data_IF_943957800967
#
_entry.id   IF_943957800967
#
_cell.length_a   1.000
_cell.length_b   1.000
_cell.length_c   1.000
_cell.angle_alpha   90.00
_cell.angle_beta   90.00
_cell.angle_gamma   90.00
#
_symmetry.space_group_name_H-M   'P 1'
#
loop_
_entity.id
_entity.type
_entity.pdbx_description
1 polymer ?
#
# COMPACT_ATOMS: atom_id res chain seq x y z
N UNK A 1 -11.20 -4.40 29.94
CA UNK A 1 -9.66 -4.48 29.57
C UNK A 1 -10.20 -5.41 28.63
N UNK A 2 -9.97 -5.23 27.35
CA UNK A 2 -9.99 -6.29 25.89
C UNK A 2 -8.63 -6.37 25.36
N UNK A 3 -8.29 -7.52 25.81
CA UNK A 3 -6.89 -7.70 25.33
C UNK A 3 -6.72 -7.43 23.92
N UNK A 4 -5.76 -6.60 23.44
CA UNK A 4 -4.86 -6.33 22.33
C UNK A 4 -4.12 -7.40 22.25
N UNK A 5 -4.88 -8.59 21.12
CA UNK A 5 -4.12 -9.21 20.25
C UNK A 5 -2.93 -8.88 19.52
N UNK A 6 -1.90 -9.15 19.62
CA UNK A 6 -0.82 -8.44 19.17
C UNK A 6 -0.92 -9.31 17.40
N UNK A 7 -1.49 -8.24 16.96
CA UNK A 7 -2.34 -7.75 15.37
C UNK A 7 -0.55 -8.36 14.83
N UNK A 8 -0.18 -10.14 14.10
CA UNK A 8 0.96 -10.26 13.65
C UNK A 8 0.82 -9.57 12.29
N UNK A 9 2.03 -9.59 12.06
CA UNK A 9 2.13 -8.35 10.58
C UNK A 9 2.09 -9.38 9.47
N UNK A 10 1.05 -9.01 8.63
CA UNK A 10 0.65 -10.12 7.35
C UNK A 10 1.77 -9.54 6.94
N UNK A 11 2.53 -10.15 6.07
CA UNK A 11 3.04 -10.08 4.90
C UNK A 11 2.96 -11.27 3.82
N UNK A 12 2.96 -10.66 2.43
CA UNK A 12 2.90 -11.79 0.78
C UNK A 12 3.73 -12.25 0.34
N UNK A 13 3.90 -13.22 -0.72
CA UNK A 13 5.13 -13.39 -1.26
C UNK A 13 4.94 -12.24 -2.58
N UNK A 14 3.94 -11.00 -2.85
CA UNK A 14 3.90 -10.52 -4.01
C UNK A 14 2.53 -10.13 -4.07
N UNK A 15 1.81 -8.81 -5.12
CA UNK A 15 0.69 -8.10 -5.03
C UNK A 15 -0.70 -9.22 -5.19
N UNK A 16 -0.52 -10.34 -5.81
CA UNK A 16 -1.94 -10.90 -6.31
C UNK A 16 -1.68 -12.07 -5.34
N UNK A 17 -1.15 -12.23 -4.46
CA UNK A 17 -1.29 -12.94 -3.13
C UNK A 17 -2.03 -11.92 -2.27
N UNK A 18 -1.58 -10.73 -2.39
CA UNK A 18 -2.35 -9.67 -1.57
C UNK A 18 -3.61 -9.63 -1.83
N UNK A 19 -3.84 -9.23 -3.01
CA UNK A 19 -4.91 -9.33 -3.67
C UNK A 19 -6.28 -10.52 -3.81
N UNK A 20 -5.89 -11.78 -2.98
CA UNK A 20 -6.44 -12.85 -3.17
C UNK A 20 -6.76 -13.44 -1.67
N UNK A 21 -5.68 -12.97 -0.63
CA UNK A 21 -6.17 -13.35 0.46
C UNK A 21 -6.38 -12.36 1.74
N UNK A 22 -5.99 -11.32 1.50
CA UNK A 22 -7.11 -10.49 2.47
C UNK A 22 -7.99 -9.49 1.89
N UNK A 23 -9.11 -9.35 2.78
CA UNK A 23 -9.87 -8.29 2.79
C UNK A 23 -10.18 -7.55 1.87
N UNK A 24 -9.10 -6.43 2.28
CA UNK A 24 -8.48 -4.95 2.27
C UNK A 24 -7.66 -5.31 0.60
N UNK A 25 -7.08 -6.33 0.12
CA UNK A 25 -6.35 -6.75 -0.74
C UNK A 25 -7.52 -7.23 -1.80
N UNK A 26 -8.46 -8.08 -1.83
CA UNK A 26 -9.69 -7.99 -2.64
C UNK A 26 -10.17 -6.85 -2.92
N UNK A 27 -10.32 -6.02 -2.08
CA UNK A 27 -10.95 -4.63 -2.37
C UNK A 27 -9.78 -3.70 -3.28
N UNK A 28 -8.65 -3.54 -2.95
CA UNK A 28 -7.87 -2.43 -3.82
C UNK A 28 -7.83 -3.21 -4.87
N UNK A 29 -7.59 -4.53 -5.12
CA UNK A 29 -7.12 -5.53 -6.58
C UNK A 29 -8.62 -5.34 -7.33
N UNK A 30 -9.92 -5.04 -7.19
CA UNK A 30 -11.08 -4.48 -7.82
C UNK A 30 -10.74 -3.43 -8.38
N UNK A 31 -10.36 -2.81 -7.72
CA UNK A 31 -10.62 -1.23 -8.14
C UNK A 31 -9.63 -0.24 -8.32
N UNK A 32 -8.32 -0.99 -8.62
CA UNK A 32 -6.89 -0.28 -9.36
C UNK A 32 -6.72 -1.11 -10.48
N UNK A 33 -5.92 -0.59 -11.04
CA UNK A 33 -5.22 -0.74 -12.22
C UNK A 33 -4.04 -1.18 -12.08
N UNK A 34 -3.13 -2.38 -12.46
CA UNK A 34 -1.42 -2.27 -13.14
C UNK A 34 -1.47 -1.16 -14.33
N UNK A 35 0.05 -0.48 -13.67
CA UNK A 35 0.46 0.51 -14.80
C UNK A 35 1.94 0.05 -15.34
N UNK A 36 2.40 0.64 -16.11
CA UNK A 36 3.43 0.07 -16.77
C UNK A 36 4.73 0.16 -16.04
N UNK A 37 4.56 1.10 -15.02
CA UNK A 37 5.69 1.91 -13.99
C UNK A 37 6.18 0.33 -13.31
N UNK A 38 7.38 0.50 -13.02
CA UNK A 38 7.97 -0.65 -11.93
C UNK A 38 8.58 0.59 -11.09
N UNK A 39 8.79 0.45 -9.98
CA UNK A 39 9.55 1.20 -8.62
C UNK A 39 10.23 -0.11 -7.56
N UNK A 40 11.55 0.32 -7.38
CA UNK A 40 11.84 -1.45 -6.46
C UNK A 40 11.67 -2.33 -6.70
N UNK A 41 11.56 -2.67 -8.30
CA UNK A 41 11.14 -4.26 -8.51
C UNK A 41 9.81 -4.44 -8.72
N UNK A 42 9.07 -3.98 -8.05
CA UNK A 42 7.42 -3.91 -7.66
C UNK A 42 6.51 -3.28 -8.86
N UNK A 43 5.56 -3.71 -9.18
CA UNK A 43 4.59 -3.06 -9.80
C UNK A 43 3.86 -2.14 -9.67
N UNK A 44 3.67 -0.92 -9.98
CA UNK A 44 3.18 -0.09 -9.76
C UNK A 44 1.52 0.10 -10.06
N UNK A 45 0.66 0.50 -9.04
CA UNK A 45 -0.88 0.21 -9.18
C UNK A 45 -1.50 1.16 -9.14
N UNK A 46 -2.79 2.03 -10.23
CA UNK A 46 -3.03 2.99 -9.93
C UNK A 46 -4.71 3.00 -9.44
N UNK A 47 -4.81 3.42 -8.38
CA UNK A 47 -6.74 3.35 -7.82
C UNK A 47 -7.51 4.10 -8.96
N UNK A 48 -8.62 3.21 -9.04
CA UNK A 48 -9.63 4.10 -10.45
C UNK A 48 -10.71 4.38 -9.44
N UNK A 49 -10.93 3.96 -8.41
CA UNK A 49 -11.84 4.83 -7.46
C UNK A 49 -11.29 4.38 -5.74
N UNK A 50 -11.76 5.80 -4.83
CA UNK A 50 -11.63 5.49 -3.21
C UNK A 50 -11.33 4.48 -2.94
N UNK A 51 -10.28 3.94 -2.19
CA UNK A 51 -9.96 2.67 -1.56
C UNK A 51 -9.76 3.09 -0.01
N UNK A 52 -11.02 2.41 0.66
CA UNK A 52 -10.72 2.91 2.29
C UNK A 52 -10.61 4.33 2.58
N UNK A 53 -10.12 4.63 3.27
CA UNK A 53 -9.99 5.98 3.95
C UNK A 53 -8.79 6.92 3.21
N UNK A 54 -7.57 5.98 3.02
CA UNK A 54 -6.52 6.34 2.78
C UNK A 54 -6.15 6.68 1.12
N UNK A 55 -6.74 6.05 0.23
CA UNK A 55 -6.21 6.34 -1.07
C UNK A 55 -7.41 6.90 -1.98
N UNK A 56 -7.06 7.40 -2.58
CA UNK A 56 -8.36 8.44 -3.76
C UNK A 56 -7.81 7.82 -4.84
N UNK A 57 -9.23 8.47 -5.68
CA UNK A 57 -8.64 8.06 -6.91
C UNK A 57 -7.32 8.99 -7.73
N UNK A 58 -7.18 7.48 -8.56
CA UNK A 58 -5.33 8.56 -9.01
C UNK A 58 -4.49 8.39 -8.38
N UNK A 59 -4.61 8.20 -6.82
CA UNK A 59 -3.17 7.60 -6.39
C UNK A 59 -2.69 6.52 -7.25
N UNK A 60 -0.86 6.59 -6.65
CA UNK A 60 -0.56 5.57 -7.15
C UNK A 60 0.06 4.37 -5.93
N UNK A 61 0.43 3.06 -6.20
CA UNK A 61 0.90 2.18 -4.43
C UNK A 61 1.59 1.38 -5.14
N UNK A 62 2.56 0.77 -4.64
CA UNK A 62 3.18 -0.38 -4.90
C UNK A 62 3.45 -1.04 -3.56
N UNK A 63 3.90 -2.80 -3.59
CA UNK A 63 3.87 -3.61 -2.31
C UNK A 63 5.71 -3.60 -1.80
N UNK A 64 5.82 -3.22 -0.36
CA UNK A 64 7.48 -2.88 -0.57
C UNK A 64 7.76 -4.56 -0.60
N UNK A 65 8.83 -4.18 -1.44
CA UNK A 65 9.79 -5.29 -2.43
C UNK A 65 10.51 -6.19 -0.88
N UNK A 66 11.13 -5.17 0.32
CA UNK A 66 11.84 -5.95 1.58
C UNK A 66 11.00 -7.00 2.31
N UNK A 67 9.63 -6.48 3.41
CA UNK A 67 8.88 -7.21 4.00
C UNK A 67 8.04 -7.43 3.55
N UNK A 68 7.38 -7.02 2.44
CA UNK A 68 6.07 -7.16 1.63
C UNK A 68 5.07 -7.56 2.58
N UNK A 69 5.15 -6.33 3.84
CA UNK A 69 3.58 -6.59 4.96
C UNK A 69 2.89 -5.18 4.79
N UNK A 70 3.41 -4.16 3.71
CA UNK A 70 3.09 -2.30 3.39
C UNK A 70 3.00 -2.29 2.43
N UNK A 71 1.89 -1.25 1.71
CA UNK A 71 1.69 -0.83 0.77
C UNK A 71 2.87 1.01 1.02
N UNK A 72 3.66 1.32 0.08
CA UNK A 72 3.61 2.47 -0.19
C UNK A 72 2.50 3.47 -1.26
N UNK A 73 2.24 4.77 -1.02
CA UNK A 73 0.98 5.53 -1.39
C UNK A 73 1.43 6.86 -1.64
N UNK A 74 1.37 7.14 -2.67
CA UNK A 74 1.71 8.24 -3.92
C UNK A 74 0.74 8.94 -4.24
N UNK A 75 0.79 10.41 -4.04
CA UNK A 75 -0.65 10.75 -5.28
C UNK A 75 -0.33 10.83 -7.05
N UNK A 76 -0.68 11.37 -7.83
CA UNK A 76 -1.51 11.24 -9.00
C UNK A 76 0.18 11.36 -9.21
N UNK A 77 1.02 12.83 -8.99
CA UNK A 77 2.28 13.42 -9.37
C UNK A 77 3.08 12.50 -8.91
N UNK A 78 2.89 11.34 -7.79
CA UNK A 78 4.44 10.72 -7.68
C UNK A 78 4.76 11.13 -6.53
N UNK A 79 4.03 11.73 -5.43
CA UNK A 79 4.29 12.71 -4.34
C UNK A 79 3.91 11.52 -3.09
N UNK A 80 4.93 10.85 -2.25
CA UNK A 80 4.03 10.44 -1.26
C UNK A 80 3.49 10.67 -0.20
N UNK A 81 2.84 9.63 0.41
CA UNK A 81 1.65 10.01 0.68
C UNK A 81 1.49 9.57 2.47
N UNK A 82 1.66 8.46 2.49
CA UNK A 82 1.49 7.34 3.41
C UNK A 82 1.82 5.88 3.14
N UNK A 83 2.27 5.62 4.49
CA UNK A 83 2.25 4.00 4.50
C UNK A 83 1.18 3.31 5.12
N UNK A 84 0.46 2.07 4.20
CA UNK A 84 -0.41 1.21 4.70
C UNK A 84 0.30 -0.18 4.92
N UNK A 85 -0.57 -0.85 6.19
CA UNK A 85 -0.69 -2.20 6.59
C UNK A 85 -1.55 -2.99 5.45
N UNK A 86 -1.27 -4.66 5.10
CA UNK A 86 -2.03 -4.96 4.67
C UNK A 86 -3.57 -5.29 4.77
N UNK A 87 -4.28 -5.08 5.58
CA UNK A 87 -5.23 -4.75 6.55
C UNK A 87 -5.95 -3.24 6.02
N UNK A 88 -5.16 -2.36 5.60
CA UNK A 88 -5.77 -0.59 5.07
C UNK A 88 -5.60 -0.04 5.76
N UNK A 89 -5.61 -0.17 7.32
CA UNK A 89 -4.87 0.68 8.40
C UNK A 89 -3.13 1.45 8.27
N UNK A 90 -3.00 2.84 8.49
CA UNK A 90 -2.43 3.53 8.21
C UNK A 90 -1.36 3.27 9.01
N UNK A 91 0.07 3.28 9.09
CA UNK A 91 1.02 3.13 9.60
C UNK A 91 2.18 4.25 9.91
N UNK A 92 1.80 4.59 11.20
CA UNK A 92 2.06 5.79 11.14
C UNK A 92 3.62 6.35 11.44
N UNK A 93 4.16 4.87 11.72
CA UNK A 93 5.75 4.76 12.60
C UNK A 93 6.47 4.84 10.72
N UNK A 94 6.20 4.30 10.24
CA UNK A 94 6.54 4.16 8.85
C UNK A 94 6.44 5.38 8.06
N UNK A 95 5.58 5.86 8.22
CA UNK A 95 4.96 6.87 7.27
C UNK A 95 5.97 8.28 7.43
N UNK A 96 6.10 8.82 9.28
CA UNK A 96 7.36 9.81 9.68
C UNK A 96 8.42 9.58 9.03
N UNK A 97 9.13 7.94 8.80
CA UNK A 97 10.35 7.96 8.11
C UNK A 97 10.41 8.27 7.03
N UNK A 98 9.61 7.89 6.26
CA UNK A 98 9.27 7.65 4.43
C UNK A 98 9.51 9.12 3.90
N UNK A 99 8.17 10.34 4.82
CA UNK A 99 8.19 11.68 4.65
C UNK A 99 9.11 12.39 5.24
N UNK A 100 10.29 11.86 6.05
CA UNK A 100 11.48 12.31 6.24
C UNK A 100 12.39 12.35 5.03
N UNK A 101 12.28 11.30 4.90
CA UNK A 101 13.15 10.68 3.10
C UNK A 101 12.74 11.35 2.40
N UNK A 102 11.65 11.97 2.24
CA UNK A 102 10.88 12.90 1.07
C UNK A 102 11.04 11.86 -0.41
N UNK A 103 10.38 10.51 0.12
CA UNK A 103 10.45 9.55 -1.52
C UNK A 103 9.05 10.24 -2.24
N UNK A 104 9.77 9.74 -3.78
CA UNK A 104 8.96 10.08 -4.90
C UNK A 104 9.13 9.24 -5.88
N UNK A 105 7.66 9.00 -6.60
CA UNK A 105 7.66 7.75 -7.00
C UNK A 105 7.90 8.31 -8.56
N UNK A 106 9.21 8.22 -9.75
CA UNK A 106 9.01 8.83 -10.24
C UNK A 106 8.89 8.06 -11.67
#
# INVERSE_FOLDING_TARGET
MGEIFGRAVISVDNMSQFFKHTDFGKLVGSISKQTAKMYQGQSVYEAKKKIGEFIKKGDQFYLDNKHKDHLEVFDKRGNFKHVLNLNGTRNFKKTEIARKEKRILR
#
